data_IF_791866357389
#
_entry.id   IF_791866357389
#
_cell.length_a   1.000
_cell.length_b   1.000
_cell.length_c   1.000
_cell.angle_alpha   90.00
_cell.angle_beta   90.00
_cell.angle_gamma   90.00
#
_symmetry.space_group_name_H-M   'P 1'
#
loop_
_entity.id
_entity.type
_entity.pdbx_description
1 polymer ?
#
# COMPACT_ATOMS: atom_id res chain seq x y z
N UNK A 1 -34.23 -15.46 5.45
CA UNK A 1 -34.36 -14.13 4.96
C UNK A 1 -32.92 -13.92 4.40
N UNK A 2 -32.89 -12.98 3.09
CA UNK A 2 -31.40 -12.71 2.32
C UNK A 2 -30.26 -12.00 3.23
N UNK A 3 -29.05 -12.13 3.73
CA UNK A 3 -28.41 -11.38 4.52
C UNK A 3 -27.88 -10.64 3.40
N UNK A 4 -27.72 -9.14 3.70
CA UNK A 4 -27.44 -7.94 3.05
C UNK A 4 -26.46 -7.13 3.51
N UNK A 5 -25.28 -7.00 2.93
CA UNK A 5 -23.93 -5.81 3.11
C UNK A 5 -24.17 -4.42 2.52
N UNK A 6 -23.68 -3.28 3.02
CA UNK A 6 -23.65 -2.42 2.46
C UNK A 6 -21.90 -2.34 2.92
N UNK A 7 -21.07 -2.58 1.41
CA UNK A 7 -20.00 -2.36 1.09
C UNK A 7 -19.77 -0.79 1.03
N UNK A 8 -18.25 -0.49 2.12
CA UNK A 8 -17.87 0.85 1.92
C UNK A 8 -16.59 0.98 1.69
N UNK A 9 -15.80 1.05 0.44
CA UNK A 9 -14.98 1.38 0.11
C UNK A 9 -13.90 2.38 0.95
N UNK A 10 -12.43 2.07 1.32
CA UNK A 10 -11.39 3.59 1.42
C UNK A 10 -10.28 3.17 0.39
N UNK A 11 -10.00 4.10 0.05
CA UNK A 11 -8.92 4.78 -1.04
C UNK A 11 -7.34 5.31 -0.15
N UNK A 12 -6.25 5.47 -0.50
CA UNK A 12 -5.66 5.87 -0.68
C UNK A 12 -4.69 6.02 1.26
N UNK A 13 -5.31 4.73 1.74
CA UNK A 13 -4.57 4.68 2.92
C UNK A 13 -3.53 4.33 3.53
N UNK A 14 -2.82 4.31 2.61
CA UNK A 14 -1.29 4.23 2.40
C UNK A 14 -0.89 5.82 2.49
N UNK A 15 -1.48 6.48 1.47
CA UNK A 15 -0.93 8.45 1.59
C UNK A 15 -1.18 8.93 3.21
N UNK A 16 -2.53 8.54 3.49
CA UNK A 16 -3.19 8.66 5.23
C UNK A 16 -2.18 8.25 5.65
N UNK A 17 -1.99 7.02 6.38
CA UNK A 17 -0.97 6.35 7.11
C UNK A 17 0.41 7.49 7.21
N UNK A 18 1.32 6.98 5.89
CA UNK A 18 2.07 7.99 5.70
C UNK A 18 1.95 9.18 6.05
N UNK A 19 1.18 10.33 5.75
CA UNK A 19 1.08 11.32 6.36
C UNK A 19 0.91 11.86 7.73
N UNK A 20 0.27 10.72 8.39
CA UNK A 20 -0.02 11.01 10.00
C UNK A 20 1.39 10.48 10.21
N UNK A 21 2.05 9.57 9.43
CA UNK A 21 3.93 8.87 10.54
C UNK A 21 4.39 10.12 9.94
N UNK A 22 4.89 10.91 9.20
CA UNK A 22 5.00 12.25 8.71
C UNK A 22 5.10 13.10 9.64
N UNK A 23 3.68 13.25 9.96
CA UNK A 23 3.11 14.09 11.17
C UNK A 23 3.80 13.91 12.45
N UNK A 24 3.81 12.98 12.68
CA UNK A 24 4.18 12.10 14.03
C UNK A 24 5.74 12.09 14.68
N UNK A 25 6.47 11.73 13.18
CA UNK A 25 7.96 11.61 13.63
C UNK A 25 8.90 12.00 12.40
N UNK A 26 8.57 12.97 11.93
CA UNK A 26 9.34 14.38 11.37
C UNK A 26 8.54 15.44 11.82
N UNK A 27 9.18 16.67 11.21
CA UNK A 27 8.98 18.16 11.47
C UNK A 27 7.67 18.29 10.05
N UNK A 28 6.79 18.46 9.71
CA UNK A 28 5.89 18.71 8.73
C UNK A 28 5.40 20.38 9.07
N UNK A 29 5.90 21.15 7.78
CA UNK A 29 5.61 22.85 8.31
C UNK A 29 4.50 23.32 6.36
N UNK A 30 3.35 23.11 7.03
CA UNK A 30 2.10 23.87 5.77
C UNK A 30 2.74 24.44 5.50
N UNK A 31 2.52 24.85 4.42
CA UNK A 31 2.89 25.93 3.12
C UNK A 31 1.15 26.39 2.87
N UNK A 32 1.08 27.53 2.95
CA UNK A 32 0.00 28.80 2.67
C UNK A 32 0.01 29.30 1.76
N UNK A 33 -1.51 29.25 1.31
CA UNK A 33 -1.18 30.79 -0.04
C UNK A 33 -1.77 32.40 0.95
N UNK A 34 -2.40 32.61 0.05
CA UNK A 34 -3.14 34.12 0.38
C UNK A 34 -3.98 34.21 1.12
N UNK A 35 -5.18 32.94 1.20
CA UNK A 35 -6.05 32.47 1.89
C UNK A 35 -5.79 31.67 3.22
N UNK A 36 -4.83 31.81 3.40
CA UNK A 36 -4.27 30.59 4.41
C UNK A 36 -4.64 28.81 4.75
N UNK A 37 -5.54 28.96 3.35
CA UNK A 37 -5.17 27.26 2.72
C UNK A 37 -3.96 26.64 3.00
N UNK A 38 -3.72 25.63 3.50
CA UNK A 38 -2.67 25.04 3.66
C UNK A 38 -2.70 24.38 2.07
N UNK A 39 -1.38 24.55 1.13
CA UNK A 39 -1.27 24.31 -0.54
C UNK A 39 -0.18 23.45 -0.46
N UNK A 40 1.29 23.49 0.12
CA UNK A 40 1.82 22.54 0.08
C UNK A 40 2.60 21.91 1.58
N UNK A 41 3.49 20.99 1.46
CA UNK A 41 4.10 20.46 3.05
C UNK A 41 5.71 20.58 2.84
N UNK A 42 6.52 21.04 3.62
CA UNK A 42 7.95 21.24 3.69
C UNK A 42 8.05 20.09 4.57
N UNK A 43 8.95 18.97 4.66
CA UNK A 43 9.17 17.50 5.46
C UNK A 43 10.42 17.80 5.86
N UNK A 44 10.80 18.22 7.13
CA UNK A 44 12.23 18.04 7.84
C UNK A 44 12.22 16.65 8.57
N UNK A 45 13.65 15.75 8.47
CA UNK A 45 13.49 14.77 8.85
C UNK A 45 13.11 13.39 7.99
N UNK A 46 13.75 12.36 8.66
CA UNK A 46 12.55 10.62 7.94
C UNK A 46 11.67 10.51 8.96
N UNK A 47 11.04 10.10 8.25
CA UNK A 47 9.78 9.19 8.62
C UNK A 47 9.36 7.75 8.32
N UNK A 48 8.98 6.42 9.29
CA UNK A 48 8.51 5.35 8.50
C UNK A 48 7.01 5.67 8.10
N UNK A 49 7.65 4.41 6.28
CA UNK A 49 6.92 4.76 5.65
C UNK A 49 6.18 3.21 5.51
N UNK A 50 5.20 2.94 5.54
CA UNK A 50 3.84 2.16 5.59
C UNK A 50 4.54 0.97 3.90
N UNK A 51 4.63 -0.34 4.86
CA UNK A 51 5.06 -1.61 3.83
C UNK A 51 6.84 -1.97 4.05
N UNK A 52 6.95 -1.40 5.23
CA UNK A 52 8.42 -2.10 5.73
C UNK A 52 8.62 -2.68 6.68
N UNK A 53 7.31 -3.23 7.02
CA UNK A 53 7.35 -3.93 8.24
C UNK A 53 7.86 -3.05 9.46
N UNK A 54 7.42 -1.79 9.92
CA UNK A 54 7.93 -0.57 10.74
C UNK A 54 6.37 -0.84 11.49
N UNK A 55 6.10 -1.32 12.46
CA UNK A 55 5.39 -0.96 13.44
C UNK A 55 4.81 0.32 14.15
N UNK A 56 5.70 1.18 13.93
CA UNK A 56 4.89 2.73 13.78
C UNK A 56 4.46 3.32 13.18
N UNK A 57 4.21 2.81 11.89
CA UNK A 57 3.28 3.60 10.64
C UNK A 57 2.60 2.15 10.49
N UNK A 58 2.67 0.68 10.50
CA UNK A 58 1.25 -0.23 9.65
C UNK A 58 0.25 -0.08 11.11
N UNK A 59 0.97 0.50 12.49
CA UNK A 59 0.04 0.34 13.35
C UNK A 59 -1.35 1.97 12.75
N UNK A 60 -0.43 2.90 12.59
CA UNK A 60 -1.41 4.41 12.18
C UNK A 60 -2.65 3.34 11.32
N UNK A 61 -1.77 2.81 10.13
CA UNK A 61 -2.84 1.92 8.57
C UNK A 61 -4.01 1.07 9.29
N UNK A 62 -3.26 0.54 10.65
CA UNK A 62 -4.53 -0.66 10.92
C UNK A 62 -5.71 0.42 12.20
N UNK A 63 -5.07 1.42 12.65
CA UNK A 63 -6.15 2.20 13.26
C UNK A 63 -6.79 2.81 12.11
N UNK A 64 -6.68 3.21 11.56
CA UNK A 64 -7.46 3.63 10.24
C UNK A 64 -8.67 2.89 9.70
N UNK A 65 -8.39 1.54 9.44
CA UNK A 65 -9.19 0.53 9.06
C UNK A 65 -9.84 0.63 10.49
N UNK A 66 -9.79 0.55 11.17
CA UNK A 66 -10.67 -0.04 12.69
C UNK A 66 -11.36 1.34 13.09
N UNK A 67 -11.41 2.51 12.96
CA UNK A 67 -11.56 4.17 13.00
C UNK A 67 -12.79 4.35 11.89
N UNK A 68 -12.63 4.09 10.96
CA UNK A 68 -13.24 4.28 9.94
C UNK A 68 -14.82 3.12 9.74
N UNK A 69 -14.38 1.75 9.95
CA UNK A 69 -15.28 0.69 10.10
C UNK A 69 -16.11 1.46 11.38
N UNK A 70 -15.94 1.80 12.73
CA UNK A 70 -16.35 1.38 13.92
C UNK A 70 -17.67 3.25 13.52
N UNK A 71 -17.20 3.73 12.59
CA UNK A 71 -17.64 5.34 12.01
C UNK A 71 -19.03 5.17 11.64
N UNK A 72 -18.70 4.01 10.37
CA UNK A 72 -19.75 3.41 9.34
C UNK A 72 -20.75 2.02 10.21
N UNK A 73 -20.37 1.86 11.01
CA UNK A 73 -21.09 0.60 12.00
C UNK A 73 -22.24 1.39 12.34
N UNK A 74 -21.86 2.48 13.01
CA UNK A 74 -22.85 3.34 13.92
C UNK A 74 -24.29 4.18 12.54
N UNK A 75 -23.83 3.77 12.25
CA UNK A 75 -24.87 4.13 10.97
C UNK A 75 -26.42 4.15 10.43
N UNK A 76 -27.73 4.16 10.49
CA UNK A 76 -28.96 3.44 9.94
C UNK A 76 -28.62 3.11 8.78
N UNK A 77 -28.66 1.85 8.13
CA UNK A 77 -28.89 1.67 6.58
C UNK A 77 -29.76 0.97 5.97
N UNK A 78 -30.21 1.30 4.87
CA UNK A 78 -30.95 0.77 4.07
C UNK A 78 -31.17 -0.71 4.50
N UNK A 79 -32.82 -1.16 4.24
CA UNK A 79 -32.73 -2.67 4.62
C UNK A 79 -32.24 -3.52 5.55
N UNK A 80 -32.05 -2.94 6.73
CA UNK A 80 -30.96 -3.47 7.65
C UNK A 80 -29.51 -3.54 6.74
N UNK A 81 -28.84 -3.23 6.00
CA UNK A 81 -27.83 -3.95 5.25
C UNK A 81 -26.41 -3.80 6.40
N UNK A 82 -25.42 -4.99 6.46
CA UNK A 82 -24.66 -4.43 7.35
C UNK A 82 -23.92 -4.20 6.84
N UNK A 83 -23.63 -2.52 7.71
CA UNK A 83 -21.75 -2.38 7.00
C UNK A 83 -21.10 -3.03 7.11
N UNK A 84 -20.07 -3.05 5.77
CA UNK A 84 -18.62 -3.52 5.71
C UNK A 84 -17.81 -2.69 5.13
N UNK A 85 -16.36 -2.70 5.20
CA UNK A 85 -15.70 -2.00 4.54
C UNK A 85 -14.62 -2.77 3.50
N UNK A 86 -14.48 -2.70 2.71
CA UNK A 86 -12.73 -2.32 2.05
C UNK A 86 -11.37 -1.84 1.65
N UNK A 87 -10.50 -2.47 1.84
CA UNK A 87 -9.69 -1.74 0.94
C UNK A 87 -9.13 -1.44 -0.48
N UNK A 88 -10.13 -0.94 -1.44
CA UNK A 88 -10.08 -1.59 -2.75
C UNK A 88 -10.47 -0.22 -3.66
N UNK A 89 -9.27 -0.02 -4.96
CA UNK A 89 -9.41 1.24 -5.20
C UNK A 89 -10.13 1.50 -6.74
N UNK A 90 -10.10 0.03 -7.55
CA UNK A 90 -9.94 -0.20 -8.80
C UNK A 90 -9.31 0.89 -9.58
N UNK A 91 -9.40 1.67 -10.21
CA UNK A 91 -8.96 3.13 -10.78
C UNK A 91 -9.15 4.43 -10.29
N UNK A 92 -9.95 4.27 -9.00
CA UNK A 92 -10.24 5.63 -8.39
C UNK A 92 -8.90 6.13 -7.61
N UNK A 93 -8.07 4.95 -7.70
CA UNK A 93 -6.45 5.71 -6.98
C UNK A 93 -6.08 6.49 -8.20
N UNK A 94 -6.46 6.55 -9.45
CA UNK A 94 -5.54 7.19 -10.34
C UNK A 94 -6.83 8.85 -10.46
N UNK A 95 -7.94 8.60 -10.24
CA UNK A 95 -8.91 9.70 -10.27
C UNK A 95 -8.91 10.80 -8.97
N UNK A 96 -9.21 10.03 -7.88
CA UNK A 96 -8.71 10.42 -6.44
C UNK A 96 -7.41 11.37 -6.41
N UNK A 97 -6.17 10.38 -7.12
CA UNK A 97 -4.91 11.27 -6.50
C UNK A 97 -4.77 12.63 -7.51
N UNK A 98 -5.18 12.44 -8.80
CA UNK A 98 -5.75 13.93 -9.86
C UNK A 98 -6.48 14.61 -9.26
N UNK A 99 -7.55 14.57 -8.14
CA UNK A 99 -8.39 15.43 -7.58
C UNK A 99 -7.86 15.87 -5.72
N UNK A 100 -6.60 15.17 -5.79
CA UNK A 100 -5.76 15.50 -4.07
C UNK A 100 -4.59 16.08 -4.57
N UNK A 101 -4.46 17.13 -3.76
CA UNK A 101 -3.36 18.34 -3.74
C UNK A 101 -2.19 17.84 -3.18
N UNK A 102 -0.92 18.29 -3.07
CA UNK A 102 -0.21 17.73 -1.90
C UNK A 102 -0.55 17.07 -0.49
N UNK A 103 0.04 16.14 -0.32
CA UNK A 103 0.01 15.34 1.48
C UNK A 103 1.09 15.33 1.85
N UNK A 104 0.84 15.25 3.50
CA UNK A 104 1.95 15.61 4.19
C UNK A 104 3.13 14.53 4.22
N UNK A 105 2.33 13.47 3.41
CA UNK A 105 3.95 12.44 2.95
C UNK A 105 4.85 12.68 2.34
N UNK A 106 4.87 13.71 1.47
CA UNK A 106 5.38 14.75 0.47
C UNK A 106 4.87 14.18 -1.51
N UNK A 107 4.04 13.20 -0.92
CA UNK A 107 2.86 12.70 -2.40
C UNK A 107 2.80 14.13 -2.98
N UNK A 108 3.40 14.27 -4.20
CA UNK A 108 3.17 15.55 -5.17
C UNK A 108 1.11 15.25 -5.57
N UNK A 109 0.59 16.90 -5.83
CA UNK A 109 -0.53 17.16 -6.32
C UNK A 109 -0.79 16.27 -7.58
N UNK A 110 -2.08 16.09 -7.71
CA UNK A 110 -2.52 15.00 -8.73
C UNK A 110 -1.60 13.68 -8.91
N UNK A 111 -0.81 13.47 -8.47
CA UNK A 111 0.13 12.13 -8.80
C UNK A 111 -1.19 10.82 -7.92
N UNK A 112 -1.14 9.72 -8.63
CA UNK A 112 -2.26 8.59 -7.97
C UNK A 112 -1.65 8.40 -7.03
N UNK A 113 -3.03 7.59 -6.35
CA UNK A 113 -2.45 7.03 -5.31
C UNK A 113 -2.42 5.21 -5.42
N UNK A 114 -1.71 4.79 -3.93
CA UNK A 114 -1.41 3.30 -4.09
C UNK A 114 -2.76 2.65 -4.74
N UNK A 115 -2.90 1.17 -5.61
CA UNK A 115 -4.06 0.42 -5.88
C UNK A 115 -3.80 0.03 -4.44
N UNK A 116 -5.51 -0.27 -4.01
CA UNK A 116 -5.71 -0.78 -2.81
C UNK A 116 -5.39 -0.72 -1.24
N UNK A 117 -4.36 -1.51 -0.50
CA UNK A 117 -3.80 -1.79 0.39
C UNK A 117 -2.54 -1.52 -0.18
N UNK A 118 -2.13 -1.16 -1.05
CA UNK A 118 -0.45 -1.08 -1.26
C UNK A 118 0.03 -0.08 -0.33
N UNK A 119 1.12 -0.12 -0.52
CA UNK A 119 2.39 0.97 -0.03
C UNK A 119 2.52 1.85 -1.08
N UNK A 120 2.68 3.17 -0.84
CA UNK A 120 3.15 4.09 -1.78
C UNK A 120 4.33 3.91 -2.80
N UNK A 121 3.63 4.05 -4.41
CA UNK A 121 4.56 4.08 -5.23
C UNK A 121 6.14 3.72 -4.82
N UNK A 122 7.12 3.36 -4.47
CA UNK A 122 8.75 2.86 -3.98
C UNK A 122 9.08 3.48 -2.60
N UNK A 123 7.74 2.83 -1.91
CA UNK A 123 8.50 3.18 -0.35
C UNK A 123 8.12 2.13 0.27
N UNK A 124 7.80 1.13 -0.51
CA UNK A 124 8.16 -0.76 0.28
C UNK A 124 9.58 -1.04 -0.12
N UNK A 125 11.22 -0.70 0.33
CA UNK A 125 12.54 -0.75 0.05
C UNK A 125 12.76 -1.67 1.09
N UNK A 126 12.29 -2.62 1.93
CA UNK A 126 12.73 -3.81 2.56
C UNK A 126 12.49 -4.99 2.10
N UNK A 127 11.96 -5.00 0.60
CA UNK A 127 11.41 -5.93 0.21
C UNK A 127 10.43 -7.12 0.15
N UNK A 128 9.82 -7.81 -0.70
CA UNK A 128 8.70 -8.56 -1.01
C UNK A 128 8.10 -9.03 0.13
N UNK A 129 8.73 -9.26 1.41
CA UNK A 129 8.75 -10.45 2.62
C UNK A 129 8.45 -8.90 3.59
N UNK A 130 8.79 -7.84 3.51
CA UNK A 130 8.73 -7.00 4.36
C UNK A 130 6.95 -6.35 4.17
N UNK A 131 6.92 -5.65 2.58
CA UNK A 131 5.41 -4.96 2.28
C UNK A 131 4.70 -6.12 2.53
N UNK A 132 4.49 -7.53 2.17
CA UNK A 132 3.50 -8.83 2.69
C UNK A 132 2.99 -8.67 4.13
N UNK A 133 3.99 -8.61 4.97
CA UNK A 133 3.55 -8.36 6.38
C UNK A 133 3.25 -7.45 6.82
N UNK A 134 3.60 -6.26 6.60
CA UNK A 134 2.69 -4.56 7.07
C UNK A 134 1.37 -4.98 6.03
N UNK A 135 0.94 -5.16 5.12
CA UNK A 135 -0.27 -5.12 4.83
C UNK A 135 -0.79 -6.78 5.08
N UNK A 136 -0.37 -7.70 5.75
CA UNK A 136 -1.03 -8.74 6.49
C UNK A 136 -1.33 -8.31 7.93
N UNK A 137 -0.54 -7.11 8.30
CA UNK A 137 -1.27 -6.54 9.86
C UNK A 137 -2.33 -6.23 9.64
N UNK A 138 -2.99 -5.69 8.78
CA UNK A 138 -4.21 -5.13 8.35
C UNK A 138 -5.48 -5.93 8.74
N UNK A 139 -6.52 -5.23 9.80
CA UNK A 139 -7.21 -6.02 10.34
C UNK A 139 -8.61 -6.47 9.40
N UNK A 140 -8.67 -7.77 9.09
CA UNK A 140 -9.47 -8.13 8.19
C UNK A 140 -11.14 -7.95 8.73
N UNK A 141 -10.87 -8.00 9.64
CA UNK A 141 -12.34 -8.12 10.70
C UNK A 141 -12.86 -6.69 10.35
N UNK A 142 -12.36 -5.53 10.47
CA UNK A 142 -12.60 -4.27 10.32
C UNK A 142 -12.90 -4.15 8.30
N UNK A 143 -12.74 -4.87 7.86
CA UNK A 143 -12.18 -4.91 6.35
C UNK A 143 -13.13 -6.69 5.64
N UNK A 144 -13.96 -6.75 5.98
CA UNK A 144 -15.15 -7.89 5.44
C UNK A 144 -15.17 -7.93 4.22
N UNK A 145 -15.74 -6.42 3.27
CA UNK A 145 -15.86 -6.85 1.36
C UNK A 145 -14.13 -7.08 1.20
N UNK A 146 -13.50 -6.85 1.73
CA UNK A 146 -12.00 -7.09 0.99
C UNK A 146 -10.76 -6.02 1.41
N UNK A 147 -9.37 -6.82 1.65
CA UNK A 147 -8.36 -6.01 1.57
C UNK A 147 -7.70 -6.05 0.39
N UNK A 148 -7.34 -5.44 -0.76
CA UNK A 148 -6.50 -5.67 -2.12
C UNK A 148 -4.92 -5.30 -2.18
N UNK A 149 -4.52 -6.38 -2.39
CA UNK A 149 -2.67 -6.16 -2.37
C UNK A 149 -2.30 -6.53 -3.84
N UNK A 150 -2.37 -5.71 -4.38
CA UNK A 150 -1.08 -6.01 -5.90
C UNK A 150 0.24 -6.34 -5.83
N UNK A 151 0.99 -7.14 -5.74
CA UNK A 151 2.15 -7.36 -5.93
C UNK A 151 2.52 -7.92 -7.20
N UNK A 152 3.72 -7.64 -7.38
CA UNK A 152 4.74 -7.43 -9.02
C UNK A 152 5.74 -8.39 -8.90
N UNK A 153 6.03 -9.78 -8.96
CA UNK A 153 7.66 -10.47 -8.55
C UNK A 153 8.01 -9.97 -10.19
N UNK A 154 9.10 -9.05 -10.52
CA UNK A 154 9.77 -9.25 -11.55
C UNK A 154 10.82 -10.00 -10.94
N UNK A 155 10.61 -11.55 -11.74
CA UNK A 155 11.76 -12.09 -11.92
C UNK A 155 12.83 -11.27 -12.27
N UNK A 156 13.92 -10.72 -11.67
CA UNK A 156 15.27 -10.32 -12.27
C UNK A 156 15.56 -12.14 -12.69
N UNK A 157 15.71 -11.47 -14.36
CA UNK A 157 16.07 -12.87 -15.13
C UNK A 157 16.86 -13.99 -14.49
N UNK A 158 16.19 -14.93 -14.61
CA UNK A 158 17.31 -16.64 -14.05
C UNK A 158 18.31 -16.28 -15.48
N UNK A 159 19.61 -15.60 -15.01
CA UNK A 159 20.79 -15.90 -15.60
C UNK A 159 21.56 -16.52 -14.97
N UNK A 160 21.01 -17.89 -14.49
CA UNK A 160 21.40 -18.58 -13.88
C UNK A 160 23.02 -18.84 -14.43
N UNK A 161 24.09 -17.86 -13.74
CA UNK A 161 25.60 -18.16 -13.78
C UNK A 161 25.60 -19.80 -12.94
N UNK A 162 25.54 -20.50 -13.82
CA UNK A 162 26.05 -21.97 -13.00
C UNK A 162 27.55 -21.86 -12.74
N UNK A 163 27.34 -21.42 -11.22
CA UNK A 163 28.65 -21.64 -10.45
C UNK A 163 29.13 -23.44 -10.57
N UNK A 164 30.32 -23.19 -11.16
CA UNK A 164 30.97 -24.16 -11.75
C UNK A 164 30.95 -25.49 -10.84
N UNK A 165 30.62 -26.65 -11.41
CA UNK A 165 30.94 -28.50 -10.96
C UNK A 165 32.01 -28.51 -11.75
N UNK A 166 33.41 -28.30 -11.13
CA UNK A 166 34.28 -28.62 -11.50
C UNK A 166 34.91 -30.01 -10.31
N UNK A 167 34.42 -31.16 -10.92
CA UNK A 167 34.79 -32.11 -10.64
C UNK A 167 33.62 -33.40 -11.06
N UNK A 168 34.32 -34.35 -11.81
CA UNK A 168 34.49 -35.45 -11.82
C UNK A 168 34.52 -36.05 -13.63
N UNK A 169 35.57 -37.28 -13.07
CA UNK A 169 36.29 -37.93 -14.69
C UNK A 169 35.20 -38.67 -15.11
N UNK A 170 35.42 -38.73 -16.63
CA UNK A 170 34.78 -39.90 -17.24
C UNK A 170 33.09 -40.06 -17.98
N UNK A 171 33.10 -40.08 -19.06
CA UNK A 171 31.71 -40.47 -20.17
C UNK A 171 31.83 -39.57 -21.44
N UNK A 172 32.08 -40.58 -22.44
CA UNK A 172 32.59 -40.47 -23.92
C UNK A 172 31.47 -39.83 -25.05
N UNK A 173 31.13 -38.85 -25.56
CA UNK A 173 31.05 -39.13 -27.03
C UNK A 173 29.52 -38.97 -26.99
N UNK A 174 28.39 -37.99 -27.99
CA UNK A 174 29.44 -37.22 -29.38
C UNK A 174 28.93 -36.38 -29.93
N UNK A 175 29.17 -35.76 -30.85
CA UNK A 175 29.11 -34.60 -31.33
C UNK A 175 28.42 -34.96 -32.59
N UNK A 176 26.76 -34.36 -32.97
CA UNK A 176 26.31 -34.43 -33.94
C UNK A 176 26.22 -33.01 -34.52
N UNK A 177 26.47 -32.02 -35.77
CA UNK A 177 26.66 -30.91 -36.50
C UNK A 177 25.86 -31.46 -37.50
N UNK A 178 25.04 -30.02 -38.59
CA UNK A 178 23.82 -30.48 -38.88
C UNK A 178 23.98 -30.63 -40.86
N UNK A 179 23.06 -30.70 -41.36
CA UNK A 179 23.04 -30.34 -42.49
C UNK A 179 22.12 -29.59 -43.22
#
# INVERSE_FOLDING_TARGET
MWHRTMACGMAGLSVAADSLSAIKYATVKPVRDHTGLAVDFVIEGEYPQYGNNDDRVDSIACDLVERFMKKIQALPTYRNAVPTQSILTITSNVVYGQKTGNTPDGRRGGTPFAPGANPMHGRDRKGAVASLTSVAKLPFTYAKDGISYTFLHCAAGAGQRRRGAQNQPGGLAGRLLPS
#
